data_IF_028344144420
#
_entry.id   IF_028344144420
#
_cell.length_a   1.000
_cell.length_b   1.000
_cell.length_c   1.000
_cell.angle_alpha   90.00
_cell.angle_beta   90.00
_cell.angle_gamma   90.00
#
_symmetry.space_group_name_H-M   'P 1'
#
loop_
_entity.id
_entity.type
_entity.pdbx_description
1 polymer ?
#
# COMPACT_ATOMS: atom_id res chain seq x y z
N UNK A 1 3.86 19.55 6.22
CA UNK A 1 5.03 18.94 5.18
C UNK A 1 4.95 18.41 4.25
N UNK A 2 5.43 18.61 3.40
CA UNK A 2 5.54 17.75 1.87
C UNK A 2 5.70 16.60 1.71
N UNK A 3 5.35 16.17 1.11
CA UNK A 3 5.54 14.52 1.35
C UNK A 3 6.63 13.81 0.18
N UNK A 4 7.07 12.90 0.29
CA UNK A 4 7.71 12.60 -0.94
C UNK A 4 7.49 12.95 -2.30
N UNK A 5 8.00 12.69 -2.98
CA UNK A 5 7.88 12.63 -4.74
C UNK A 5 7.05 11.07 -4.99
N UNK A 6 7.41 10.29 -4.20
CA UNK A 6 6.98 9.12 -4.94
C UNK A 6 5.85 8.64 -4.39
N UNK A 7 4.94 9.52 -3.57
CA UNK A 7 3.55 9.42 -3.19
C UNK A 7 2.98 9.90 -3.67
N UNK A 8 2.30 9.51 -4.63
CA UNK A 8 1.26 9.52 -6.08
C UNK A 8 -0.45 10.06 -5.46
N UNK A 9 -0.65 9.74 -4.46
CA UNK A 9 -1.86 9.91 -4.03
C UNK A 9 -1.69 9.85 -2.45
N UNK A 10 -2.47 10.85 -1.92
CA UNK A 10 -3.02 10.72 -0.65
C UNK A 10 -3.77 9.52 -0.29
N UNK A 11 -3.55 9.23 0.72
CA UNK A 11 -4.28 7.74 1.70
C UNK A 11 -5.27 8.73 2.96
N UNK A 12 -6.72 8.75 2.85
CA UNK A 12 -7.11 9.29 3.70
C UNK A 12 -7.07 8.71 5.18
N UNK A 13 -7.04 9.35 6.23
CA UNK A 13 -6.78 8.95 7.58
C UNK A 13 -7.21 7.79 8.08
N UNK A 14 -8.71 8.01 7.64
CA UNK A 14 -9.77 6.70 7.97
C UNK A 14 -9.01 5.22 7.56
N UNK A 15 -8.42 5.33 6.74
CA UNK A 15 -7.74 4.31 5.73
C UNK A 15 -6.51 3.50 6.62
N UNK A 16 -5.75 4.64 7.28
CA UNK A 16 -4.08 3.83 7.42
C UNK A 16 -4.53 2.94 8.50
N UNK A 17 -5.71 3.42 9.49
CA UNK A 17 -5.75 1.92 10.79
C UNK A 17 -6.19 0.56 9.94
N UNK A 18 -7.03 0.73 8.84
CA UNK A 18 -7.43 -0.70 8.44
C UNK A 18 -6.11 -1.21 7.69
N UNK A 19 -5.33 -0.42 6.88
CA UNK A 19 -4.35 -0.91 6.32
C UNK A 19 -3.31 -1.66 7.56
N UNK A 20 -2.68 -0.90 8.56
CA UNK A 20 -2.02 -1.83 9.36
C UNK A 20 -2.87 -2.83 9.74
N UNK A 21 -3.85 -2.80 10.40
CA UNK A 21 -4.84 -3.62 10.68
C UNK A 21 -4.63 -5.10 9.89
N UNK A 22 -4.58 -4.54 8.72
CA UNK A 22 -4.99 -6.13 7.45
C UNK A 22 -3.39 -6.64 7.59
N UNK A 23 -2.53 -5.66 7.37
CA UNK A 23 -0.85 -6.31 7.69
C UNK A 23 -0.59 -7.34 9.06
N UNK A 24 -1.39 -6.81 10.08
CA UNK A 24 -0.83 -7.70 11.31
C UNK A 24 -2.14 -8.91 10.74
N UNK A 25 -3.04 -8.73 10.89
CA UNK A 25 -3.78 -10.12 10.13
C UNK A 25 -3.29 -10.76 9.32
N UNK A 26 -2.67 -10.29 8.21
CA UNK A 26 -1.83 -11.21 7.30
C UNK A 26 -0.81 -11.64 7.91
N UNK A 27 0.33 -11.49 8.49
CA UNK A 27 1.06 -11.65 9.12
C UNK A 27 0.72 -13.42 10.02
N UNK A 28 -0.05 -13.15 10.64
CA UNK A 28 -0.59 -14.02 11.45
C UNK A 28 -1.13 -15.35 10.40
N UNK A 29 -2.55 -15.47 9.67
CA UNK A 29 -2.70 -15.95 8.93
C UNK A 29 -2.95 -16.32 7.33
N UNK A 30 -1.85 -15.31 6.86
CA UNK A 30 -1.39 -15.36 5.47
C UNK A 30 0.04 -15.37 5.03
N UNK A 31 0.18 -14.79 4.26
CA UNK A 31 2.01 -14.75 3.72
C UNK A 31 2.26 -13.11 3.47
N UNK A 32 3.24 -12.42 4.53
CA UNK A 32 3.88 -11.40 4.57
C UNK A 32 5.21 -11.41 4.21
N UNK A 33 5.91 -10.73 3.11
CA UNK A 33 7.26 -10.29 2.56
C UNK A 33 7.39 -9.31 3.52
N UNK A 34 8.69 -9.14 3.90
CA UNK A 34 9.22 -7.63 4.43
C UNK A 34 10.65 -7.20 3.44
N UNK A 35 10.71 -5.64 3.43
CA UNK A 35 11.46 -5.11 2.77
C UNK A 35 11.33 -4.93 1.27
N UNK A 36 12.30 -3.95 0.85
CA UNK A 36 11.77 -3.33 0.09
C UNK A 36 12.15 -4.41 -1.40
N UNK A 37 13.26 -5.53 -1.04
CA UNK A 37 13.87 -6.09 -2.48
C UNK A 37 12.70 -6.77 -2.26
N UNK A 38 12.27 -7.76 -1.32
CA UNK A 38 11.06 -8.68 -0.99
C UNK A 38 9.78 -8.07 -1.84
N UNK A 39 9.41 -7.21 -1.67
CA UNK A 39 8.35 -6.51 -2.60
C UNK A 39 8.46 -6.27 -4.00
N UNK A 40 9.42 -5.72 -4.10
CA UNK A 40 9.88 -5.66 -5.74
C UNK A 40 10.02 -6.79 -6.27
N UNK A 41 10.23 -8.11 -5.64
CA UNK A 41 9.96 -9.13 -6.31
C UNK A 41 8.86 -9.80 -6.70
N UNK A 42 7.89 -9.33 -5.22
CA UNK A 42 7.04 -9.91 -5.59
C UNK A 42 5.92 -9.25 -6.66
N UNK A 43 6.35 -7.93 -6.67
CA UNK A 43 5.74 -7.44 -7.73
C UNK A 43 5.76 -7.90 -9.09
N UNK A 44 7.25 -7.45 -9.48
CA UNK A 44 7.72 -8.83 -10.78
C UNK A 44 7.11 -9.81 -10.92
N UNK A 45 6.88 -10.59 -9.65
CA UNK A 45 6.05 -12.12 -10.68
C UNK A 45 4.78 -12.26 -9.85
N UNK A 46 4.15 -10.89 -10.13
CA UNK A 46 3.10 -10.94 -10.14
C UNK A 46 1.95 -11.51 -9.15
N UNK A 47 2.61 -11.80 -7.81
CA UNK A 47 2.16 -12.43 -6.55
C UNK A 47 1.79 -11.86 -5.83
N UNK A 48 1.83 -10.41 -5.74
CA UNK A 48 1.29 -9.47 -4.37
C UNK A 48 -0.35 -9.41 -4.47
N UNK A 49 -0.48 -9.49 -3.55
CA UNK A 49 -1.77 -8.97 -3.10
C UNK A 49 -2.23 -7.36 -3.16
N UNK A 50 -1.17 -7.00 -2.30
CA UNK A 50 -1.03 -5.66 -2.06
C UNK A 50 0.22 -5.19 -1.13
N UNK A 51 1.26 -3.98 -2.06
CA UNK A 51 1.60 -3.31 -1.37
C UNK A 51 1.92 -2.18 -0.68
N UNK A 52 2.99 -2.34 0.95
CA UNK A 52 2.28 -1.18 1.26
C UNK A 52 3.95 -0.12 1.83
N UNK A 53 3.69 0.99 1.47
CA UNK A 53 4.78 1.72 1.16
C UNK A 53 4.91 2.67 2.45
N UNK A 54 6.38 2.92 3.11
CA UNK A 54 5.95 4.00 3.78
C UNK A 54 6.39 5.63 3.37
N UNK A 55 5.92 6.25 4.27
CA UNK A 55 6.02 7.74 3.13
C UNK A 55 7.12 8.40 3.92
N UNK A 56 7.90 7.99 5.08
CA UNK A 56 8.94 8.54 5.80
C UNK A 56 9.94 7.68 5.39
N UNK A 57 10.64 7.47 4.41
CA UNK A 57 11.59 6.79 3.88
C UNK A 57 12.75 7.77 4.01
N UNK A 58 13.85 7.24 4.19
CA UNK A 58 15.28 8.22 3.72
C UNK A 58 16.53 7.25 3.21
N UNK A 59 17.06 7.56 2.54
CA UNK A 59 16.47 8.44 1.32
C UNK A 59 15.50 8.18 0.44
N UNK A 60 14.21 8.74 0.17
CA UNK A 60 13.00 8.31 -0.58
C UNK A 60 13.71 7.19 -2.20
N UNK A 61 14.65 7.21 -2.54
CA UNK A 61 14.97 6.47 -3.56
C UNK A 61 15.30 5.02 -3.24
N UNK A 62 14.89 4.64 -2.06
CA UNK A 62 15.00 3.15 -1.39
C UNK A 62 13.93 2.86 -2.09
N UNK A 63 12.58 3.25 -2.22
CA UNK A 63 11.21 2.87 -2.18
C UNK A 63 11.17 3.68 -3.26
N UNK A 64 11.23 4.69 -4.31
CA UNK A 64 10.90 5.15 -5.27
C UNK A 64 10.32 4.58 -6.69
N UNK A 65 11.10 3.40 -6.61
CA UNK A 65 11.03 2.65 -7.52
C UNK A 65 9.19 1.60 -8.07
N UNK A 66 8.87 1.78 -6.06
CA UNK A 66 7.75 0.40 -6.32
C UNK A 66 6.30 1.05 -6.65
N UNK A 67 5.95 2.65 -6.61
CA UNK A 67 4.80 2.51 -7.15
C UNK A 67 4.74 2.56 -8.55
N UNK A 68 6.05 2.93 -9.50
CA UNK A 68 6.44 2.51 -10.63
C UNK A 68 6.45 1.33 -11.34
N UNK A 69 6.60 0.21 -10.67
CA UNK A 69 6.82 -1.39 -11.29
C UNK A 69 5.33 -1.89 -10.51
N UNK A 70 4.80 -0.96 -9.82
CA UNK A 70 3.13 -1.63 -9.31
C UNK A 70 2.20 -1.08 -10.74
N UNK A 71 2.94 -0.43 -10.71
CA UNK A 71 1.83 0.82 -11.77
C UNK A 71 2.14 -0.22 -13.43
N UNK A 72 3.50 -0.62 -13.63
CA UNK A 72 3.52 -1.16 -14.69
C UNK A 72 2.86 -2.30 -14.81
N UNK A 73 2.98 -3.32 -13.83
CA UNK A 73 2.37 -5.03 -13.51
C UNK A 73 0.92 -4.55 -13.16
N UNK A 74 0.64 -3.31 -12.87
CA UNK A 74 -0.79 -3.28 -11.78
C UNK A 74 -1.64 -4.12 -11.25
N UNK A 75 0.11 -3.87 -10.30
CA UNK A 75 -0.47 -4.12 -8.70
C UNK A 75 -0.98 -3.51 -7.54
N UNK A 76 -1.68 -3.67 -6.87
CA UNK A 76 -2.27 -2.94 -5.71
C UNK A 76 -1.51 -2.29 -4.83
N UNK A 77 -1.08 -1.20 -4.23
CA UNK A 77 -0.28 -0.41 -3.61
C UNK A 77 -0.81 0.84 -2.73
N UNK A 78 -0.37 1.11 -1.72
CA UNK A 78 -0.81 1.91 -0.57
C UNK A 78 0.13 2.49 0.00
N UNK A 79 0.01 4.00 0.54
CA UNK A 79 0.82 4.17 1.44
C UNK A 79 0.78 4.73 2.83
N UNK A 80 1.45 4.49 3.56
CA UNK A 80 1.23 4.65 5.18
C UNK A 80 2.54 5.77 5.62
N UNK A 81 1.94 6.37 6.86
CA UNK A 81 2.89 7.91 7.12
C UNK A 81 3.64 7.05 7.69
N UNK A 82 4.42 5.73 8.66
CA UNK A 82 5.28 5.72 9.50
C UNK A 82 5.82 4.49 8.96
N UNK A 83 7.26 4.09 8.67
CA UNK A 83 8.08 3.08 8.93
C UNK A 83 8.02 2.53 9.91
N UNK A 84 8.30 3.07 11.05
CA UNK A 84 8.17 2.40 12.82
C UNK A 84 7.20 1.32 12.71
N UNK A 85 5.60 2.89 12.59
CA UNK A 85 4.50 1.82 12.66
C UNK A 85 4.91 0.57 11.64
N UNK A 86 4.77 0.76 10.67
CA UNK A 86 4.61 -0.33 9.64
C UNK A 86 5.78 -1.68 9.82
N UNK A 87 6.41 -1.41 10.67
CA UNK A 87 7.53 -2.74 11.47
C UNK A 87 6.44 -3.25 12.57
N UNK A 88 5.98 -2.38 13.40
CA UNK A 88 5.04 -2.98 14.33
C UNK A 88 4.21 -3.47 13.94
N UNK A 89 3.37 -2.98 12.91
CA UNK A 89 2.44 -4.20 12.44
C UNK A 89 2.85 -5.38 11.33
N UNK A 90 4.10 -5.45 11.49
CA UNK A 90 4.65 -6.34 11.02
C UNK A 90 5.32 -7.39 12.24
N UNK A 91 5.13 -7.20 13.30
CA UNK A 91 5.82 -7.47 14.23
C UNK A 91 6.94 -8.33 14.45
N UNK A 92 7.94 -7.15 13.90
CA UNK A 92 9.49 -6.56 14.24
C UNK A 92 9.27 -5.49 14.45
N UNK A 93 10.96 -5.68 15.24
CA UNK A 93 11.26 -4.18 16.09
C UNK A 93 12.11 -3.52 15.63
N UNK A 94 12.34 -3.70 14.13
CA UNK A 94 12.94 -2.39 13.21
C UNK A 94 12.23 -1.82 12.27
N UNK A 95 12.52 -0.67 12.01
CA UNK A 95 12.01 -0.07 10.94
C UNK A 95 11.89 -0.86 9.85
N UNK A 96 10.69 -0.40 8.59
CA UNK A 96 10.52 -1.01 7.78
C UNK A 96 9.72 -0.41 6.52
N UNK A 97 10.44 -0.25 5.35
CA UNK A 97 10.43 0.73 4.28
C UNK A 97 9.19 0.21 3.66
N UNK A 98 9.10 -0.47 3.43
CA UNK A 98 7.92 -1.35 2.29
C UNK A 98 7.45 -2.58 2.92
N UNK A 99 6.36 -3.93 2.58
CA UNK A 99 5.95 -4.44 2.47
C UNK A 99 5.22 -5.06 1.53
N UNK A 100 5.26 -6.85 1.38
CA UNK A 100 4.27 -7.28 0.52
C UNK A 100 3.53 -8.03 0.92
N UNK A 101 1.78 -8.34 0.90
CA UNK A 101 1.39 -9.11 1.55
C UNK A 101 1.30 -10.03 0.02
N UNK A 102 1.25 -11.80 0.48
CA UNK A 102 0.94 -12.64 -0.64
C UNK A 102 -0.20 -13.48 -0.92
N UNK A 103 -0.64 -13.42 0.11
CA UNK A 103 -1.55 -14.41 0.56
C UNK A 103 -1.91 -13.53 2.04
N UNK A 104 -3.95 -13.02 1.95
CA UNK A 104 -4.44 -11.97 2.72
C UNK A 104 -4.70 -12.84 4.09
N UNK A 105 -4.89 -14.14 4.06
CA UNK A 105 -5.16 -15.10 5.13
C UNK A 105 -6.68 -14.15 5.26
N UNK A 106 -7.04 -14.02 6.87
CA UNK A 106 -7.99 -13.88 7.01
C UNK A 106 -8.58 -12.43 6.92
N UNK A 107 -7.23 -11.62 6.83
CA UNK A 107 -7.86 -10.16 6.10
C UNK A 107 -8.13 -10.32 5.00
N UNK A 108 -8.52 -10.61 3.99
CA UNK A 108 -8.82 -10.71 2.76
C UNK A 108 -9.95 -9.57 2.49
N UNK A 109 -10.74 -9.79 3.35
CA UNK A 109 -12.46 -8.52 3.47
C UNK A 109 -11.63 -7.37 3.34
N UNK A 110 -10.64 -7.01 4.32
CA UNK A 110 -10.23 -5.40 4.70
C UNK A 110 -9.65 -5.04 3.51
N UNK A 111 -8.49 -6.16 2.90
CA UNK A 111 -8.22 -5.59 1.70
C UNK A 111 -8.50 -5.47 1.12
N UNK A 112 -10.02 -5.75 0.49
CA UNK A 112 -10.77 -5.58 -0.69
C UNK A 112 -11.04 -4.68 -0.43
N UNK A 113 -11.89 -3.77 0.31
CA UNK A 113 -12.11 -2.98 0.72
C UNK A 113 -11.36 -1.56 0.71
N UNK A 114 -9.66 -1.86 1.19
CA UNK A 114 -8.94 -0.75 0.56
C UNK A 114 -8.56 -0.63 -0.22
N UNK A 115 -8.35 -2.06 -1.30
CA UNK A 115 -8.42 -1.93 -2.53
C UNK A 115 -8.92 -0.65 -3.41
N UNK A 116 -10.23 -1.57 -3.34
CA UNK A 116 -11.53 -0.58 -3.53
C UNK A 116 -11.18 0.97 -3.18
N UNK A 117 -11.17 1.56 -2.27
CA UNK A 117 -10.94 2.54 -1.27
C UNK A 117 -9.94 3.44 -2.49
N UNK A 118 -8.94 2.88 -2.62
CA UNK A 118 -7.43 3.28 -3.38
C UNK A 118 -7.84 3.84 -4.67
N UNK A 119 -8.43 2.36 -5.18
CA UNK A 119 -8.87 2.86 -6.93
C UNK A 119 -10.10 3.69 -7.09
N UNK A 120 -10.51 4.33 -6.17
CA UNK A 120 -11.77 5.59 -6.24
C UNK A 120 -10.76 6.79 -6.06
N UNK A 121 -9.79 6.88 -4.89
CA UNK A 121 -9.25 8.06 -5.06
C UNK A 121 -7.79 8.07 -5.93
N UNK A 122 -7.44 7.15 -6.61
CA UNK A 122 -6.47 7.54 -7.91
C UNK A 122 -7.27 7.42 -9.00
N UNK A 123 -8.60 7.56 -9.35
CA UNK A 123 -9.31 7.81 -10.53
C UNK A 123 -10.12 8.95 -10.42
N UNK A 124 -10.68 9.60 -8.93
CA UNK A 124 -11.07 10.50 -8.72
C UNK A 124 -10.36 12.08 -8.85
N UNK A 125 -9.43 11.91 -8.90
CA UNK A 125 -9.21 13.34 -9.17
C UNK A 125 -9.41 14.17 -8.27
N UNK A 126 -10.24 14.21 -8.35
CA UNK A 126 -9.89 14.60 -7.41
C UNK A 126 -11.14 15.24 -6.54
N UNK A 127 -10.66 14.67 -6.80
CA UNK A 127 -11.02 14.69 -6.48
C UNK A 127 -12.28 15.18 -6.65
N UNK A 128 -12.23 15.31 -6.79
CA UNK A 128 -12.41 14.63 -6.09
C UNK A 128 -13.05 15.10 -6.46
N UNK A 129 -14.00 14.94 -7.12
CA UNK A 129 -14.90 15.26 -7.50
C UNK A 129 -15.66 14.56 -7.77
N UNK A 130 -15.89 14.53 -7.88
CA UNK A 130 -16.22 13.86 -7.86
C UNK A 130 -16.81 13.78 -8.80
N UNK A 131 -17.57 13.12 -8.83
CA UNK A 131 -18.12 12.64 -9.74
C UNK A 131 -18.21 12.10 -10.06
N UNK A 132 -18.85 12.18 -9.90
CA UNK A 132 -19.53 11.09 -10.57
C UNK A 132 -19.51 10.42 -10.90
N UNK A 133 -19.90 10.04 -11.39
CA UNK A 133 -19.80 9.54 -11.23
C UNK A 133 -19.16 9.30 -12.00
N UNK A 134 -19.69 9.39 -12.26
CA UNK A 134 -19.27 9.56 -12.65
C UNK A 134 -19.13 8.64 -13.44
N UNK A 135 -19.36 8.36 -13.88
CA UNK A 135 -18.50 7.59 -14.02
C UNK A 135 -18.68 7.50 -14.67
N UNK A 136 -19.36 7.67 -14.54
CA UNK A 136 -18.79 6.64 -14.96
C UNK A 136 -18.38 6.54 -15.56
N UNK A 137 -18.68 6.55 -15.43
CA UNK A 137 -18.06 5.83 -15.46
C UNK A 137 -18.02 5.83 -16.24
N UNK A 138 -18.17 5.65 -16.13
CA UNK A 138 -17.87 5.50 -16.68
C UNK A 138 -17.01 5.86 -16.70
#
# INVERSE_FOLDING_TARGET
MAKPYYVKFEIPENLVSPIYESLRVAVETGKVKRGTNEATKAIERGVSKLIIIAEDVEPPEVVAHLPIICEEQKAAYVFVPSKQELGKALGIEVICAAAAILDSGDAQHIIDEVIASIAKIKDGKPEAKSEPEAKSEQ
#
